data_IF_960977915842
#
_entry.id   IF_960977915842
#
_cell.length_a   1.000
_cell.length_b   1.000
_cell.length_c   1.000
_cell.angle_alpha   90.00
_cell.angle_beta   90.00
_cell.angle_gamma   90.00
#
_symmetry.space_group_name_H-M   'P 1'
#
loop_
_entity.id
_entity.type
_entity.pdbx_description
1 polymer ?
#
# COMPACT_ATOMS: atom_id res chain seq x y z
N UNK A 1 5.15 -5.82 42.13
CA UNK A 1 5.94 -5.03 41.18
C UNK A 1 6.48 -5.82 40.10
N UNK A 2 7.08 -7.00 40.10
CA UNK A 2 7.88 -7.66 39.21
C UNK A 2 6.97 -7.99 38.28
N UNK A 3 5.16 -8.33 38.62
CA UNK A 3 4.37 -9.28 37.40
C UNK A 3 3.40 -7.71 36.90
N UNK A 4 3.39 -6.23 37.45
CA UNK A 4 2.82 -5.32 36.77
C UNK A 4 4.17 -4.61 35.41
N UNK A 5 5.06 -4.88 35.74
CA UNK A 5 6.13 -4.38 35.22
C UNK A 5 5.83 -5.51 33.74
N UNK A 6 5.69 -6.86 33.87
CA UNK A 6 5.29 -8.07 33.04
C UNK A 6 4.71 -7.88 32.29
N UNK A 7 3.27 -7.23 32.38
CA UNK A 7 1.75 -6.73 31.86
C UNK A 7 2.13 -5.51 30.97
N UNK A 8 2.79 -4.75 31.49
CA UNK A 8 2.90 -3.46 31.01
C UNK A 8 4.04 -3.38 29.62
N UNK A 9 5.11 -4.43 29.69
CA UNK A 9 5.78 -5.00 28.37
C UNK A 9 4.98 -5.70 27.93
N UNK A 10 4.54 -6.37 28.06
CA UNK A 10 3.41 -7.55 26.80
C UNK A 10 2.50 -6.35 26.10
N UNK A 11 1.76 -5.52 26.94
CA UNK A 11 1.01 -4.79 26.21
C UNK A 11 1.65 -3.85 25.25
N UNK A 12 2.82 -3.27 25.41
CA UNK A 12 3.24 -2.58 24.59
C UNK A 12 4.17 -2.93 23.19
N UNK A 13 4.24 -4.78 23.04
CA UNK A 13 4.46 -5.52 22.52
C UNK A 13 3.41 -5.26 20.95
N UNK A 14 2.00 -5.13 21.74
CA UNK A 14 0.97 -5.80 20.54
C UNK A 14 0.65 -4.34 19.62
N UNK A 15 1.12 -3.80 19.62
CA UNK A 15 0.37 -2.05 19.45
C UNK A 15 1.06 -1.50 17.96
N UNK A 16 2.53 -2.09 17.94
CA UNK A 16 2.97 -2.04 16.37
C UNK A 16 2.25 -2.45 15.05
N UNK A 17 1.49 -2.46 14.87
CA UNK A 17 1.08 -3.05 13.42
C UNK A 17 1.69 -1.79 12.68
N UNK A 18 2.95 -2.28 11.75
CA UNK A 18 3.59 -1.49 10.85
C UNK A 18 2.35 -1.37 9.78
N UNK A 19 1.22 -0.61 9.97
CA UNK A 19 0.17 -0.05 8.88
C UNK A 19 1.34 0.17 7.62
N UNK A 20 1.52 -0.71 6.87
CA UNK A 20 2.68 -0.72 5.89
C UNK A 20 1.43 0.27 4.68
N UNK A 21 2.49 0.91 4.08
CA UNK A 21 1.92 2.41 3.78
C UNK A 21 0.79 1.94 2.87
N UNK A 22 -0.21 2.65 3.45
CA UNK A 22 -1.82 1.95 2.42
C UNK A 22 -1.91 3.45 1.75
N UNK A 23 -2.62 2.84 0.40
CA UNK A 23 -3.15 3.49 -0.18
C UNK A 23 -4.11 3.06 -0.78
N UNK A 24 -5.17 2.61 0.35
CA UNK A 24 -6.51 1.62 0.00
C UNK A 24 -7.67 2.71 -0.68
N UNK A 25 -7.72 3.69 -1.00
CA UNK A 25 -8.45 4.23 -2.19
C UNK A 25 -8.05 5.48 -3.50
N UNK A 26 -8.46 5.76 -3.79
CA UNK A 26 -8.15 6.16 -5.03
C UNK A 26 -7.97 7.72 -4.39
N UNK A 27 -6.53 8.00 -5.36
CA UNK A 27 -5.97 9.26 -4.79
C UNK A 27 -5.32 8.97 -3.39
N UNK A 28 -5.46 8.04 -3.07
CA UNK A 28 -4.58 8.08 -1.34
C UNK A 28 -5.71 7.83 -0.37
N UNK A 29 -6.27 9.12 0.16
CA UNK A 29 -7.45 9.05 1.05
C UNK A 29 -8.88 9.64 0.56
N UNK A 30 -9.54 10.01 1.21
CA UNK A 30 -10.97 10.61 1.16
C UNK A 30 -10.90 12.10 0.50
N UNK A 31 -9.79 12.87 0.71
CA UNK A 31 -9.49 13.89 0.11
C UNK A 31 -9.37 14.29 -1.23
N UNK A 32 -9.00 12.67 -1.54
CA UNK A 32 -8.58 12.35 -2.94
C UNK A 32 -8.03 13.68 -3.75
N UNK A 33 -6.65 14.04 -2.87
CA UNK A 33 -5.45 15.04 -3.63
C UNK A 33 -4.12 14.35 -4.11
N UNK A 34 -4.05 12.78 -4.13
CA UNK A 34 -2.50 12.61 -4.45
C UNK A 34 -1.69 12.84 -4.15
N UNK A 35 -1.58 13.35 -2.71
CA UNK A 35 -0.31 13.70 -1.66
C UNK A 35 0.38 12.54 -1.36
N UNK A 36 1.39 12.35 -1.24
CA UNK A 36 2.21 11.43 -0.67
C UNK A 36 3.35 12.42 -0.13
N UNK A 37 3.33 12.98 1.26
CA UNK A 37 4.29 13.93 2.20
C UNK A 37 5.28 12.89 2.61
N UNK A 38 5.29 11.97 2.67
CA UNK A 38 5.78 11.13 3.40
C UNK A 38 6.90 9.70 2.50
N UNK A 39 6.51 9.84 1.10
CA UNK A 39 7.01 9.52 0.15
C UNK A 39 8.47 9.84 0.04
N UNK A 40 9.36 9.12 0.30
CA UNK A 40 11.16 9.28 -0.29
C UNK A 40 11.87 8.38 -1.30
N UNK A 41 11.88 9.04 -2.63
CA UNK A 41 11.95 8.50 -3.94
C UNK A 41 13.89 8.66 -3.83
N UNK A 42 14.00 7.10 -4.16
CA UNK A 42 15.60 7.03 -4.06
C UNK A 42 15.93 7.24 -5.67
N UNK A 43 16.86 7.73 -6.05
CA UNK A 43 17.48 8.25 -7.92
C UNK A 43 18.84 7.56 -7.83
N UNK A 44 19.15 7.12 -9.03
CA UNK A 44 18.27 6.97 -10.50
C UNK A 44 16.68 6.39 -10.27
N UNK A 45 15.51 6.70 -10.98
CA UNK A 45 14.86 5.77 -11.03
C UNK A 45 14.90 4.56 -12.36
N UNK A 46 14.46 3.60 -12.17
CA UNK A 46 14.33 2.43 -12.96
C UNK A 46 13.20 1.52 -13.00
N UNK A 47 12.94 1.28 -14.42
CA UNK A 47 11.76 0.22 -14.42
C UNK A 47 11.71 -0.91 -13.26
N UNK A 48 10.58 -1.25 -12.46
CA UNK A 48 10.68 -2.08 -11.68
C UNK A 48 9.77 -3.72 -12.16
N UNK A 49 8.30 -2.69 -13.06
CA UNK A 49 8.04 -4.34 -14.02
C UNK A 49 7.27 -3.83 -15.11
N UNK A 50 6.56 -4.68 -15.72
CA UNK A 50 5.26 -3.92 -16.47
C UNK A 50 4.59 -5.39 -16.76
N UNK A 51 3.23 -4.99 -16.60
CA UNK A 51 2.31 -5.76 -16.66
C UNK A 51 1.46 -5.86 -17.66
N UNK A 52 0.93 -6.57 -18.70
CA UNK A 52 0.21 -6.17 -19.44
C UNK A 52 -1.28 -6.77 -18.90
N UNK A 53 -2.68 -5.72 -18.99
CA UNK A 53 -3.83 -6.12 -18.58
C UNK A 53 -4.53 -6.06 -20.15
N UNK A 54 -5.96 -5.48 -20.12
CA UNK A 54 -6.81 -5.86 -21.73
C UNK A 54 -7.16 -4.76 -22.03
N UNK A 55 -6.98 -3.56 -21.18
CA UNK A 55 -7.33 -2.25 -22.19
C UNK A 55 -6.36 -0.86 -20.83
N UNK A 56 -6.86 -0.03 -21.35
CA UNK A 56 -6.15 1.24 -20.85
C UNK A 56 -6.63 1.69 -19.66
N UNK A 57 -5.77 1.78 -18.90
CA UNK A 57 -5.76 2.54 -17.61
C UNK A 57 -5.53 3.79 -17.17
N UNK A 58 -7.23 4.16 -17.05
CA UNK A 58 -7.33 5.43 -16.62
C UNK A 58 -7.57 6.37 -15.53
N UNK A 59 -7.70 5.42 -14.15
CA UNK A 59 -7.72 5.22 -12.40
C UNK A 59 -6.27 4.83 -11.74
N UNK A 60 -5.44 5.79 -11.14
CA UNK A 60 -4.70 4.86 -10.47
C UNK A 60 -5.49 4.49 -9.36
N UNK A 61 -4.20 3.51 -9.05
CA UNK A 61 -4.03 2.22 -8.62
C UNK A 61 -4.25 2.36 -7.32
N UNK A 62 -4.83 1.41 -6.18
CA UNK A 62 -4.66 1.38 -4.84
C UNK A 62 -4.09 0.31 -4.06
N UNK A 63 -3.52 0.18 -3.16
CA UNK A 63 -2.26 -0.65 -2.82
C UNK A 63 -3.00 -0.84 -1.11
N UNK A 64 -3.13 -2.13 -0.98
CA UNK A 64 -4.12 -3.12 0.93
C UNK A 64 -3.05 -3.89 0.52
N UNK A 65 -2.64 -4.22 1.38
CA UNK A 65 -2.36 -6.02 1.57
C UNK A 65 -1.59 -6.17 0.59
N UNK A 66 -0.70 -6.22 0.79
CA UNK A 66 0.77 -6.60 -0.61
C UNK A 66 0.22 -7.08 -1.72
N UNK A 67 -0.59 -6.03 -2.04
CA UNK A 67 -1.22 -6.28 -3.85
C UNK A 67 -1.64 -4.54 -4.10
N UNK A 68 -1.52 -4.10 -5.19
CA UNK A 68 -2.48 -3.54 -5.93
C UNK A 68 -3.24 -3.89 -6.72
N UNK A 69 -4.35 -3.08 -6.73
CA UNK A 69 -5.46 -3.13 -7.78
C UNK A 69 -6.01 -2.06 -8.55
N UNK A 70 -5.84 -2.59 -9.83
CA UNK A 70 -5.86 -1.76 -11.16
C UNK A 70 -7.42 -2.36 -11.59
N UNK A 71 -7.47 -1.08 -12.02
CA UNK A 71 -9.22 -1.30 -12.95
C UNK A 71 -9.04 -0.47 -14.38
N UNK A 72 -8.76 -1.53 -15.49
CA UNK A 72 -8.27 -0.97 -17.08
C UNK A 72 -9.87 -0.67 -17.88
N UNK A 73 -10.29 -0.04 -18.89
CA UNK A 73 -10.69 0.51 -19.48
C UNK A 73 -12.54 -0.51 -19.83
N UNK A 74 -11.89 -1.68 -19.87
CA UNK A 74 -13.09 -2.93 -20.13
C UNK A 74 -13.90 -3.28 -18.79
N UNK A 75 -13.31 -2.91 -17.72
CA UNK A 75 -13.91 -2.97 -16.10
C UNK A 75 -13.25 -4.08 -15.50
N UNK A 76 -12.29 -4.88 -15.55
CA UNK A 76 -11.62 -5.69 -15.06
C UNK A 76 -10.98 -5.31 -13.86
N UNK A 77 -10.53 -5.71 -12.69
CA UNK A 77 -9.97 -5.70 -11.84
C UNK A 77 -8.83 -6.75 -11.41
N UNK A 78 -7.66 -5.78 -11.47
CA UNK A 78 -6.23 -6.62 -11.99
C UNK A 78 -5.75 -6.69 -10.34
N UNK A 79 -5.49 -7.80 -9.59
CA UNK A 79 -4.91 -7.58 -8.10
C UNK A 79 -3.64 -8.16 -8.07
N UNK A 80 -2.50 -7.59 -8.08
CA UNK A 80 -0.86 -7.41 -8.42
C UNK A 80 -0.29 -7.49 -6.94
N UNK A 81 0.29 -8.93 -6.87
CA UNK A 81 1.33 -8.99 -5.74
C UNK A 81 2.64 -8.18 -5.51
N UNK A 82 2.81 -7.33 -5.01
CA UNK A 82 3.91 -6.41 -4.44
C UNK A 82 5.14 -7.04 -4.39
N UNK A 83 5.23 -8.14 -4.13
CA UNK A 83 6.27 -8.81 -4.01
C UNK A 83 7.15 -9.57 -5.25
N UNK A 84 6.17 -10.07 -5.71
CA UNK A 84 6.37 -11.28 -6.55
C UNK A 84 6.65 -10.40 -8.37
N UNK A 85 6.14 -9.47 -8.43
CA UNK A 85 6.31 -8.90 -10.06
C UNK A 85 7.42 -8.03 -9.94
#
# INVERSE_FOLDING_TARGET
MRAFLSIVVLVLSAGATLAAERWGQLQGDARRSGNAPAAAIQTPLGLLAAIPLTDGVFAAPVVSDGRAFVVDGSGNVFAIDTTTF
#
